data_IF_543111382247
#
_entry.id   IF_543111382247
#
_cell.length_a   1.000
_cell.length_b   1.000
_cell.length_c   1.000
_cell.angle_alpha   90.00
_cell.angle_beta   90.00
_cell.angle_gamma   90.00
#
_symmetry.space_group_name_H-M   'P 1'
#
loop_
_entity.id
_entity.type
_entity.pdbx_description
1 polymer ?
#
# COMPACT_ATOMS: atom_id res chain seq x y z
N UNK A 1 6.02 19.60 5.76
CA UNK A 1 6.94 19.77 4.82
C UNK A 1 6.68 18.97 3.53
N UNK A 2 6.10 19.68 2.77
CA UNK A 2 5.90 18.02 1.53
C UNK A 2 7.32 18.69 0.94
N UNK A 3 8.33 17.35 0.34
CA UNK A 3 9.21 17.90 -0.48
C UNK A 3 8.82 18.40 -1.72
N UNK A 4 8.81 20.02 -2.20
CA UNK A 4 9.08 20.53 -3.60
C UNK A 4 10.04 19.46 -4.49
N UNK A 5 9.57 18.43 -5.18
CA UNK A 5 10.56 18.13 -6.73
C UNK A 5 10.85 16.96 -6.47
N UNK A 6 9.79 16.14 -5.22
CA UNK A 6 10.00 14.08 -5.66
C UNK A 6 9.03 14.23 -7.02
N UNK A 7 10.05 13.88 -8.30
CA UNK A 7 9.26 13.95 -9.49
C UNK A 7 8.50 12.31 -9.01
N UNK A 8 7.68 12.48 -9.55
CA UNK A 8 6.52 10.87 -9.98
C UNK A 8 7.40 10.18 -10.83
N UNK A 9 7.70 8.98 -10.12
CA UNK A 9 8.34 7.65 -10.72
C UNK A 9 8.10 7.70 -11.65
N UNK A 10 8.87 7.34 -13.08
CA UNK A 10 8.20 6.96 -14.32
C UNK A 10 7.43 5.55 -14.34
N UNK A 11 7.94 5.16 -13.72
CA UNK A 11 7.70 3.80 -13.47
C UNK A 11 7.05 3.52 -11.66
N UNK A 12 5.94 2.56 -11.96
CA UNK A 12 5.34 2.24 -10.83
C UNK A 12 6.05 1.11 -9.58
N UNK A 13 7.21 1.78 -8.93
CA UNK A 13 8.10 1.18 -7.88
C UNK A 13 8.72 2.01 -7.09
N UNK A 14 8.63 1.38 -5.77
CA UNK A 14 8.79 2.06 -4.95
C UNK A 14 9.90 0.96 -3.71
N UNK A 15 10.76 2.12 -3.41
CA UNK A 15 11.41 1.74 -2.33
C UNK A 15 10.86 2.16 -0.80
N UNK A 16 10.48 1.10 0.25
CA UNK A 16 9.70 1.36 1.51
C UNK A 16 10.53 1.02 2.55
N UNK A 17 11.09 1.93 3.40
CA UNK A 17 11.40 1.55 4.62
C UNK A 17 10.40 1.27 5.75
N UNK A 18 10.04 0.30 6.15
CA UNK A 18 9.31 -0.31 7.08
C UNK A 18 9.80 -0.83 8.33
N UNK A 19 9.40 -0.05 9.71
CA UNK A 19 9.93 0.00 10.67
C UNK A 19 11.04 -1.17 11.12
N UNK A 20 12.34 -0.16 10.03
CA UNK A 20 13.75 -0.97 10.09
C UNK A 20 14.08 -1.86 9.02
N UNK A 21 13.07 -2.98 8.42
CA UNK A 21 13.60 -3.41 7.37
C UNK A 21 12.79 -2.67 5.49
N UNK A 22 13.81 -3.49 4.83
CA UNK A 22 13.90 -2.75 3.57
C UNK A 22 12.73 -3.49 2.67
N UNK A 23 11.93 -3.14 1.50
CA UNK A 23 11.31 -3.67 0.85
C UNK A 23 10.77 -3.11 -0.30
N UNK A 24 10.96 -3.87 -1.56
CA UNK A 24 10.19 -3.40 -3.09
C UNK A 24 8.46 -3.04 -2.92
N UNK A 25 8.30 -2.36 -3.33
CA UNK A 25 6.55 -2.29 -3.69
C UNK A 25 6.67 -1.87 -4.82
N UNK A 26 5.97 -2.78 -6.09
CA UNK A 26 5.72 -2.18 -7.87
C UNK A 26 3.73 -2.50 -8.20
N UNK A 27 4.16 -1.91 -9.33
CA UNK A 27 3.00 -2.43 -9.94
C UNK A 27 3.54 -3.01 -11.38
N UNK A 28 3.00 -4.30 -11.62
CA UNK A 28 3.96 -4.61 -13.28
C UNK A 28 2.71 -3.54 -14.80
N UNK A 29 1.90 -2.92 -14.18
CA UNK A 29 1.02 -2.16 -15.21
C UNK A 29 1.83 -0.35 -15.04
N UNK A 30 2.71 -0.72 -16.44
CA UNK A 30 4.10 0.45 -16.39
C UNK A 30 2.92 1.84 -16.43
N UNK A 31 1.99 1.56 -17.06
CA UNK A 31 0.86 3.07 -17.00
C UNK A 31 -0.16 3.70 -15.69
N UNK A 32 0.14 2.48 -14.99
CA UNK A 32 -1.01 2.88 -13.27
C UNK A 32 -0.65 4.32 -13.00
N UNK A 33 0.55 5.26 -13.22
CA UNK A 33 0.54 6.51 -12.84
C UNK A 33 -0.04 7.54 -13.89
N UNK A 34 0.04 7.14 -14.54
CA UNK A 34 -0.34 8.26 -16.04
C UNK A 34 -2.32 8.30 -16.33
N UNK A 35 -2.52 7.12 -16.27
CA UNK A 35 -3.81 6.92 -16.12
C UNK A 35 -5.07 6.67 -14.89
N UNK A 36 -5.31 7.82 -14.04
CA UNK A 36 -6.39 7.73 -13.33
C UNK A 36 -7.19 7.17 -13.25
N UNK A 37 -7.78 6.28 -14.16
CA UNK A 37 -8.32 4.75 -14.74
C UNK A 37 -8.29 3.91 -13.66
N UNK A 38 -6.86 3.70 -14.22
CA UNK A 38 -5.77 2.43 -13.54
C UNK A 38 -5.51 2.95 -12.08
N UNK A 39 -5.55 3.90 -12.00
CA UNK A 39 -5.23 4.16 -10.49
C UNK A 39 -6.51 4.30 -9.52
N UNK A 40 -7.24 3.92 -9.56
CA UNK A 40 -9.15 3.67 -9.18
C UNK A 40 -8.91 2.11 -8.11
N UNK A 41 -8.62 1.06 -8.48
CA UNK A 41 -8.85 -0.26 -8.37
C UNK A 41 -7.27 -1.04 -9.35
N UNK A 42 -6.20 -1.19 -8.90
CA UNK A 42 -5.12 -2.05 -9.19
C UNK A 42 -4.41 -3.00 -8.07
N UNK A 43 -3.96 -3.56 -8.53
CA UNK A 43 -2.58 -4.90 -7.80
C UNK A 43 -1.20 -4.23 -7.76
N UNK A 44 -0.67 -4.28 -6.74
CA UNK A 44 0.94 -3.70 -6.33
C UNK A 44 1.39 -5.64 -6.11
N UNK A 45 2.25 -5.37 -5.46
CA UNK A 45 3.31 -6.33 -5.55
C UNK A 45 4.26 -6.02 -4.50
N UNK A 46 4.48 -6.97 -3.31
CA UNK A 46 5.28 -6.53 -2.28
C UNK A 46 6.15 -7.56 -2.11
N UNK A 47 7.88 -7.09 -1.82
CA UNK A 47 8.92 -8.00 -1.54
C UNK A 47 9.70 -7.40 -0.74
N UNK A 48 10.34 -7.96 0.58
CA UNK A 48 10.71 -7.89 1.76
C UNK A 48 12.34 -8.54 1.75
N UNK A 49 12.71 -8.90 0.76
CA UNK A 49 13.81 -9.77 0.89
C UNK A 49 14.64 -10.43 1.62
N UNK A 50 13.07 -11.23 2.83
CA UNK A 50 13.87 -11.91 3.52
C UNK A 50 13.64 -13.63 2.91
N UNK A 51 14.46 -14.57 3.39
CA UNK A 51 14.91 -15.43 3.28
C UNK A 51 13.56 -16.26 3.05
N UNK A 52 12.60 -16.16 3.81
CA UNK A 52 11.45 -16.71 3.95
C UNK A 52 10.58 -16.08 3.19
N UNK A 53 10.52 -15.50 2.44
CA UNK A 53 9.53 -14.77 1.39
C UNK A 53 10.27 -15.25 -0.22
N UNK A 54 10.03 -16.79 -0.63
CA UNK A 54 10.00 -17.14 -2.00
C UNK A 54 9.28 -16.22 -2.82
N UNK A 55 8.50 -15.62 -2.82
CA UNK A 55 7.28 -14.99 -4.09
C UNK A 55 7.13 -13.27 -3.32
N UNK A 56 6.58 -12.78 -4.40
CA UNK A 56 5.93 -11.48 -4.37
C UNK A 56 4.42 -11.69 -3.24
N UNK A 57 4.18 -10.69 -2.73
CA UNK A 57 2.96 -10.84 -2.05
C UNK A 57 2.02 -9.97 -2.59
N UNK A 58 1.33 -10.19 -3.53
CA UNK A 58 -0.12 -9.32 -4.11
C UNK A 58 -1.07 -8.73 -3.48
N UNK A 59 -1.43 -7.64 -3.28
CA UNK A 59 -2.00 -6.58 -2.84
C UNK A 59 -2.62 -5.75 -3.94
N UNK A 60 -4.08 -6.22 -3.39
CA UNK A 60 -5.45 -5.07 -4.25
C UNK A 60 -5.48 -4.06 -3.29
N UNK A 61 -5.15 -2.38 -4.20
CA UNK A 61 -5.41 -1.21 -3.72
C UNK A 61 -6.42 -0.89 -4.27
N UNK A 62 -7.58 -0.29 -3.75
CA UNK A 62 -8.56 0.64 -3.97
C UNK A 62 -8.82 1.80 -3.47
N UNK A 63 -8.88 2.89 -3.96
CA UNK A 63 -8.44 4.40 -3.98
C UNK A 63 -9.71 5.38 -3.61
N UNK A 64 -10.84 4.49 -4.23
CA UNK A 64 -12.47 4.74 -3.97
C UNK A 64 -13.15 3.95 -3.17
N UNK A 65 -12.65 3.18 -2.56
CA UNK A 65 -13.65 2.56 -1.72
C UNK A 65 -13.82 3.61 -0.41
N UNK A 66 -15.25 3.98 -0.37
CA UNK A 66 -15.63 4.68 0.92
C UNK A 66 -15.81 4.11 2.41
N UNK A 67 -15.10 3.01 2.65
CA UNK A 67 -15.43 2.44 3.93
C UNK A 67 -15.21 3.50 5.54
N UNK A 68 -14.17 4.12 5.40
CA UNK A 68 -13.85 4.89 5.63
C UNK A 68 -14.41 5.93 6.81
N UNK A 69 -16.01 6.29 6.18
CA UNK A 69 -16.55 7.38 7.04
C UNK A 69 -17.33 5.70 8.17
N UNK A 70 -17.36 4.84 8.64
CA UNK A 70 -17.83 4.08 9.25
C UNK A 70 -16.71 4.13 10.56
N UNK A 71 -15.63 4.55 10.46
CA UNK A 71 -14.22 4.34 11.50
C UNK A 71 -14.76 5.68 12.42
N UNK A 72 -15.54 6.59 12.16
CA UNK A 72 -15.10 7.61 12.85
C UNK A 72 -15.96 7.52 14.57
N UNK A 73 -16.55 6.48 14.73
CA UNK A 73 -16.97 6.50 15.94
C UNK A 73 -16.00 4.84 16.45
N UNK A 74 -15.04 5.42 16.83
CA UNK A 74 -14.11 4.20 17.21
C UNK A 74 -14.27 4.07 19.05
N UNK A 75 -15.29 3.40 19.60
CA UNK A 75 -15.51 3.05 20.19
C UNK A 75 -13.85 2.46 21.05
N UNK A 76 -13.60 3.31 22.23
CA UNK A 76 -12.14 2.76 22.70
C UNK A 76 -12.19 1.38 22.92
N UNK A 77 -13.01 0.49 23.43
CA UNK A 77 -13.34 -1.36 23.05
C UNK A 77 -12.90 -1.81 22.33
N UNK A 78 -13.06 -1.49 20.90
CA UNK A 78 -13.24 -2.01 19.96
C UNK A 78 -11.30 -2.53 19.71
N UNK A 79 -10.93 -3.43 19.11
CA UNK A 79 -9.52 -3.91 19.03
C UNK A 79 -9.49 -2.94 17.63
N UNK A 80 -8.59 -1.58 17.53
CA UNK A 80 -8.67 -1.12 16.33
C UNK A 80 -7.94 -2.01 15.60
N UNK A 81 -8.16 -2.00 14.09
CA UNK A 81 -7.98 -2.58 13.46
C UNK A 81 -6.17 -1.89 13.20
N UNK A 82 -5.18 -2.98 13.56
CA UNK A 82 -3.62 -2.55 13.70
C UNK A 82 -3.76 -2.38 11.68
N UNK A 83 -2.85 -0.95 11.93
CA UNK A 83 -2.94 -1.21 10.64
C UNK A 83 -1.41 -1.09 10.40
N UNK A 84 -0.92 -2.10 9.37
CA UNK A 84 0.03 -2.82 8.95
C UNK A 84 1.40 -1.35 8.25
N UNK A 85 2.42 -1.46 8.94
CA UNK A 85 3.42 -0.20 7.92
C UNK A 85 3.51 -0.31 6.66
N UNK A 86 3.19 -1.04 6.43
CA UNK A 86 3.32 -1.14 4.29
C UNK A 86 1.40 -0.75 4.32
N UNK A 87 0.82 -0.45 4.23
CA UNK A 87 -0.61 -0.04 4.05
C UNK A 87 -0.58 1.63 4.90
N UNK A 88 0.15 1.76 5.62
CA UNK A 88 0.96 3.26 6.16
C UNK A 88 1.23 4.17 5.19
N UNK A 89 2.41 3.21 4.73
CA UNK A 89 3.43 4.02 3.55
C UNK A 89 2.19 3.87 1.99
N UNK A 90 1.93 2.58 1.28
CA UNK A 90 0.91 2.93 0.64
C UNK A 90 -0.17 4.52 0.63
N UNK A 91 -0.65 4.24 1.54
CA UNK A 91 -1.50 5.01 2.26
C UNK A 91 -0.91 6.90 2.18
N UNK A 92 0.36 6.77 2.04
CA UNK A 92 1.16 8.03 1.88
C UNK A 92 1.20 8.75 0.58
N UNK A 93 1.29 7.55 -0.73
CA UNK A 93 0.80 7.71 -2.15
C UNK A 93 -0.40 8.05 -2.59
N UNK A 94 -1.02 7.28 -1.91
CA UNK A 94 -2.63 6.45 -2.38
C UNK A 94 -3.37 7.36 -0.75
N UNK A 95 -3.83 8.20 -0.18
CA UNK A 95 -4.99 8.70 0.53
C UNK A 95 -5.54 8.11 0.79
N UNK A 96 -6.23 7.72 1.61
CA UNK A 96 -7.29 6.62 1.76
C UNK A 96 -7.86 5.31 1.16
N UNK A 97 -6.23 4.52 0.51
CA UNK A 97 -6.93 3.65 -0.45
C UNK A 97 -7.12 2.47 0.78
N UNK A 98 -7.98 1.44 0.32
CA UNK A 98 -7.81 0.38 1.09
C UNK A 98 -6.69 -1.02 0.62
N UNK A 99 -6.28 -1.52 1.36
CA UNK A 99 -5.47 -3.03 0.84
C UNK A 99 -6.43 -4.00 1.49
N UNK A 100 -6.30 -4.78 0.46
CA UNK A 100 -6.55 -6.30 0.46
C UNK A 100 -5.59 -7.36 0.09
N UNK A 101 -5.08 -8.11 1.52
CA UNK A 101 -3.96 -9.19 1.08
C UNK A 101 -4.83 -10.49 0.70
N UNK A 102 -4.38 -11.23 -0.10
CA UNK A 102 -4.95 -11.84 -1.11
C UNK A 102 -4.92 -13.58 -0.48
N UNK A 103 -5.42 -13.60 0.67
CA UNK A 103 -5.14 -14.74 2.00
C UNK A 103 -3.28 -15.33 2.02
N UNK A 104 -2.58 -13.93 1.83
CA UNK A 104 -1.17 -14.19 1.93
C UNK A 104 -1.39 -13.56 3.32
N UNK A 105 -0.79 -14.60 4.29
CA UNK A 105 -0.56 -13.84 5.96
C UNK A 105 0.39 -12.95 5.63
N UNK A 106 -0.05 -11.92 6.10
CA UNK A 106 0.91 -10.48 6.23
C UNK A 106 2.12 -10.88 6.91
N UNK A 107 3.37 -11.25 6.43
CA UNK A 107 4.41 -11.73 7.18
C UNK A 107 5.54 -10.45 7.31
N UNK A 108 5.57 -10.46 8.37
CA UNK A 108 5.82 -8.87 8.95
C UNK A 108 6.78 -9.15 10.42
#
# INVERSE_FOLDING_TARGET
QVCRGLRTPQLPVWLCSLSGRHGVLFSTDSLLLSDWKRERVFHLYFYSGQREQGKTTPLTIDTHSHHWEQDGHEDPSSPGKRQLPIEMAIRTKWARATVSWHRTDAFF
#
